data_IF_425977456093
#
_entry.id   IF_425977456093
#
_cell.length_a   1.000
_cell.length_b   1.000
_cell.length_c   1.000
_cell.angle_alpha   90.00
_cell.angle_beta   90.00
_cell.angle_gamma   90.00
#
_symmetry.space_group_name_H-M   'P 1'
#
loop_
_entity.id
_entity.type
_entity.pdbx_description
1 polymer ?
#
# COMPACT_ATOMS: atom_id res chain seq x y z
N UNK A 1 21.38 26.56 -18.33
CA UNK A 1 20.34 26.00 -18.29
C UNK A 1 20.75 25.13 -17.04
N UNK A 2 20.87 25.65 -16.07
CA UNK A 2 21.33 25.02 -14.75
C UNK A 2 20.14 24.65 -14.03
N UNK A 3 19.12 24.10 -14.17
CA UNK A 3 17.98 23.58 -13.38
C UNK A 3 18.75 22.57 -12.20
N UNK A 4 18.33 22.61 -11.07
CA UNK A 4 18.49 22.13 -9.71
C UNK A 4 18.54 20.60 -9.75
N UNK A 5 17.12 20.18 -10.39
CA UNK A 5 16.95 19.10 -11.13
C UNK A 5 17.58 17.39 -12.22
N UNK A 6 18.32 18.32 -12.70
CA UNK A 6 19.48 17.91 -13.41
C UNK A 6 19.90 16.27 -13.02
N UNK A 7 20.01 16.12 -11.87
CA UNK A 7 19.90 14.71 -11.15
C UNK A 7 18.84 14.22 -10.32
N UNK A 8 17.83 14.36 -10.47
CA UNK A 8 16.53 13.77 -10.38
C UNK A 8 16.53 12.74 -11.60
N UNK A 9 16.89 11.58 -11.19
CA UNK A 9 16.74 10.80 -12.55
C UNK A 9 16.44 9.36 -11.84
N UNK A 10 15.56 8.34 -12.20
CA UNK A 10 15.58 7.08 -11.74
C UNK A 10 17.01 6.02 -11.95
N UNK A 11 17.97 6.36 -12.41
CA UNK A 11 19.27 5.85 -12.47
C UNK A 11 20.08 6.32 -11.07
N UNK A 12 20.36 7.75 -10.93
CA UNK A 12 20.58 8.00 -8.94
C UNK A 12 19.75 7.24 -8.30
N UNK A 13 18.29 7.70 -8.40
CA UNK A 13 17.45 6.92 -7.12
C UNK A 13 17.72 5.66 -6.69
N UNK A 14 17.97 4.74 -8.12
CA UNK A 14 18.55 3.19 -7.85
C UNK A 14 19.59 3.15 -6.99
N UNK A 15 20.56 3.90 -8.11
CA UNK A 15 21.95 4.28 -7.23
C UNK A 15 22.20 3.86 -5.78
N UNK A 16 21.72 5.33 -5.28
CA UNK A 16 21.86 5.88 -4.02
C UNK A 16 21.00 5.09 -2.95
N UNK A 17 19.90 4.77 -3.10
CA UNK A 17 18.81 4.26 -2.39
C UNK A 17 18.81 3.01 -2.77
N UNK A 18 18.29 2.46 -3.38
CA UNK A 18 17.79 0.79 -3.58
C UNK A 18 19.23 0.33 -3.68
N UNK A 19 20.22 0.54 -4.47
CA UNK A 19 21.33 -0.18 -4.41
C UNK A 19 22.78 0.16 -3.08
N UNK A 20 22.36 1.05 -2.73
CA UNK A 20 23.22 2.12 -1.72
C UNK A 20 24.79 2.13 -2.06
N UNK A 21 24.72 2.56 -3.42
CA UNK A 21 26.09 2.38 -3.86
C UNK A 21 26.54 3.70 -4.26
N UNK A 22 28.03 3.75 -4.11
CA UNK A 22 29.08 4.67 -3.78
C UNK A 22 28.72 5.25 -5.06
N UNK A 23 29.04 7.04 -5.79
CA UNK A 23 29.01 7.58 -6.83
C UNK A 23 29.94 8.59 -7.08
N UNK A 24 30.86 8.26 -7.13
CA UNK A 24 31.75 9.07 -8.13
C UNK A 24 31.17 10.07 -9.04
N UNK A 25 31.44 11.29 -8.90
CA UNK A 25 30.77 12.60 -9.60
C UNK A 25 32.54 13.84 -10.17
N UNK A 26 32.53 13.54 -11.50
CA UNK A 26 33.64 14.10 -12.24
C UNK A 26 33.25 16.02 -11.75
N UNK A 27 34.45 16.46 -12.04
CA UNK A 27 34.52 18.32 -11.67
C UNK A 27 33.66 18.99 -11.90
N UNK A 28 32.63 18.84 -12.75
CA UNK A 28 31.65 19.82 -13.57
C UNK A 28 30.54 19.94 -12.22
N UNK A 29 30.42 19.80 -11.37
CA UNK A 29 29.24 19.60 -10.01
C UNK A 29 29.30 20.41 -8.90
N UNK A 30 28.74 21.43 -8.80
CA UNK A 30 28.85 21.94 -7.62
C UNK A 30 28.16 21.69 -6.14
N UNK A 31 28.74 22.30 -5.17
CA UNK A 31 27.73 21.75 -4.30
C UNK A 31 26.15 21.57 -3.54
N UNK A 32 25.60 22.79 -4.42
CA UNK A 32 24.16 22.83 -4.69
C UNK A 32 23.66 21.56 -5.44
N UNK A 33 24.11 21.35 -6.53
CA UNK A 33 23.88 19.70 -7.12
C UNK A 33 23.92 18.67 -6.25
N UNK A 34 25.30 18.30 -5.08
CA UNK A 34 25.56 17.28 -4.71
C UNK A 34 24.15 17.22 -3.76
N UNK A 35 23.73 18.44 -3.01
CA UNK A 35 22.91 18.51 -1.94
C UNK A 35 21.10 18.32 -2.03
N UNK A 36 21.45 18.30 -3.54
CA UNK A 36 20.03 18.09 -4.41
C UNK A 36 20.08 16.24 -4.16
N UNK A 37 21.57 15.76 -4.21
CA UNK A 37 21.12 14.22 -4.26
C UNK A 37 21.02 13.77 -3.05
N UNK A 38 21.19 14.70 -1.56
CA UNK A 38 20.87 14.13 -0.68
C UNK A 38 19.03 13.37 -0.42
N UNK A 39 18.38 14.01 -1.77
CA UNK A 39 17.26 13.36 -0.98
C UNK A 39 17.02 12.05 -1.44
N UNK A 40 17.98 11.58 -2.14
CA UNK A 40 17.85 10.41 -2.70
C UNK A 40 18.75 9.21 -0.96
N UNK A 41 19.35 9.55 -0.17
CA UNK A 41 19.54 9.23 1.44
C UNK A 41 18.86 9.10 2.39
N UNK A 42 17.74 9.19 2.41
CA UNK A 42 16.74 9.00 3.35
C UNK A 42 16.51 7.63 4.03
N UNK A 43 17.49 7.68 5.19
CA UNK A 43 17.74 6.80 6.47
C UNK A 43 18.61 6.54 6.84
N UNK A 44 19.91 7.52 6.13
CA UNK A 44 21.44 7.49 6.67
C UNK A 44 21.46 8.98 7.10
N UNK A 45 22.54 9.23 8.08
CA UNK A 45 22.91 10.51 8.60
C UNK A 45 23.89 11.34 7.74
N UNK A 46 23.54 12.28 7.39
CA UNK A 46 24.51 12.62 6.08
C UNK A 46 25.55 13.49 6.91
N UNK A 47 26.75 13.25 6.27
CA UNK A 47 28.01 14.13 6.77
C UNK A 47 28.73 14.54 5.86
N UNK A 48 29.09 15.92 5.65
CA UNK A 48 29.35 16.72 4.55
C UNK A 48 30.48 16.91 4.55
N UNK A 49 31.58 16.39 3.50
CA UNK A 49 33.19 16.59 3.77
C UNK A 49 34.02 17.57 3.34
N UNK A 50 34.43 18.43 3.56
CA UNK A 50 35.72 19.10 2.39
C UNK A 50 37.10 18.39 2.68
N UNK A 51 37.78 17.95 1.37
CA UNK A 51 38.62 17.32 1.47
C UNK A 51 39.83 17.83 1.22
N UNK A 52 39.85 18.97 1.26
CA UNK A 52 40.81 19.82 1.57
C UNK A 52 41.46 20.11 2.37
N UNK A 53 40.61 19.89 3.65
CA UNK A 53 40.84 20.58 4.55
C UNK A 53 41.33 19.29 5.67
N UNK A 54 40.70 17.65 5.40
CA UNK A 54 41.35 16.46 5.95
C UNK A 54 42.33 16.09 5.41
N UNK A 55 43.17 15.52 5.99
CA UNK A 55 44.34 14.73 6.04
C UNK A 55 44.39 13.42 5.68
N UNK A 56 43.82 12.39 6.88
CA UNK A 56 42.79 11.42 6.99
C UNK A 56 41.74 11.14 6.67
N UNK A 57 40.86 11.22 5.68
CA UNK A 57 39.48 11.15 5.07
C UNK A 57 39.28 9.85 4.78
N UNK A 58 40.37 8.75 4.67
CA UNK A 58 40.31 6.87 4.45
C UNK A 58 39.60 6.75 5.89
N UNK A 59 40.70 7.43 7.03
CA UNK A 59 40.45 6.59 8.50
C UNK A 59 38.56 6.81 9.10
N UNK A 60 38.86 8.31 8.61
CA UNK A 60 37.46 9.21 9.58
C UNK A 60 36.29 8.17 8.63
N UNK A 61 36.53 7.87 7.22
CA UNK A 61 35.17 7.58 6.82
C UNK A 61 35.37 5.84 7.13
N UNK A 62 36.37 5.26 6.97
CA UNK A 62 36.40 4.09 7.61
C UNK A 62 35.72 3.70 9.24
N UNK A 63 35.70 4.40 9.84
CA UNK A 63 35.47 4.83 11.40
C UNK A 63 34.34 5.02 11.62
N UNK A 64 33.21 5.70 11.05
CA UNK A 64 32.19 5.75 10.47
C UNK A 64 31.40 4.75 10.24
N UNK A 65 31.95 3.99 8.62
CA UNK A 65 31.64 2.99 8.24
C UNK A 65 31.66 1.68 8.84
N UNK A 66 32.26 1.54 10.17
CA UNK A 66 32.14 0.50 11.14
C UNK A 66 31.28 0.47 12.19
N UNK A 67 31.26 1.63 12.00
CA UNK A 67 30.43 2.08 13.41
C UNK A 67 29.07 1.30 13.37
N UNK A 68 29.00 0.99 15.24
CA UNK A 68 28.01 0.07 15.53
C UNK A 68 26.51 0.91 15.60
N UNK A 69 26.21 2.40 15.63
CA UNK A 69 24.97 3.22 15.41
C UNK A 69 24.01 1.93 14.37
N UNK A 70 22.44 2.36 15.07
CA UNK A 70 21.49 1.52 14.43
C UNK A 70 21.00 2.37 12.81
N UNK A 71 21.85 3.68 12.66
CA UNK A 71 21.42 4.63 11.76
C UNK A 71 23.03 4.63 10.87
N UNK A 72 23.40 4.25 9.58
CA UNK A 72 24.13 4.21 8.78
C UNK A 72 24.83 5.32 8.59
N UNK A 73 25.75 6.11 8.50
CA UNK A 73 26.24 7.47 7.48
C UNK A 73 26.61 7.30 6.09
N UNK A 74 25.82 8.00 5.54
CA UNK A 74 26.09 8.90 4.36
C UNK A 74 27.00 10.11 3.72
N UNK A 75 28.47 10.28 3.25
CA UNK A 75 29.31 11.13 3.13
C UNK A 75 28.74 11.72 1.87
N UNK A 76 29.04 12.99 2.04
CA UNK A 76 29.20 13.69 0.88
C UNK A 76 30.78 14.28 0.64
N UNK A 77 31.35 13.82 -0.79
CA UNK A 77 32.68 14.07 -0.26
C UNK A 77 32.84 15.22 -1.63
N UNK A 78 33.36 16.73 -1.05
CA UNK A 78 33.84 18.18 -1.92
C UNK A 78 34.91 17.73 -2.13
N UNK A 79 35.66 18.42 -3.29
CA UNK A 79 36.80 19.34 -3.63
C UNK A 79 37.67 18.24 -3.50
N UNK A 80 37.67 17.17 -3.70
CA UNK A 80 38.40 15.87 -3.52
C UNK A 80 39.37 15.36 -5.17
N UNK A 81 40.74 15.44 -4.87
CA UNK A 81 41.55 14.98 -5.94
C UNK A 81 41.60 13.67 -6.18
N UNK A 82 42.22 12.95 -7.25
CA UNK A 82 42.39 12.00 -7.82
C UNK A 82 42.79 10.93 -6.59
N UNK A 83 44.06 11.57 -6.06
CA UNK A 83 44.71 10.21 -5.37
C UNK A 83 44.66 9.99 -3.95
N UNK A 84 43.53 11.11 -3.49
CA UNK A 84 42.55 10.53 -2.24
C UNK A 84 41.39 9.85 -3.03
N UNK A 85 40.91 10.12 -3.75
CA UNK A 85 39.71 9.24 -4.49
C UNK A 85 40.47 7.74 -4.77
N UNK A 86 41.42 7.88 -5.53
CA UNK A 86 41.70 6.50 -5.10
C UNK A 86 41.65 5.59 -3.74
N UNK A 87 41.98 6.68 -2.83
CA UNK A 87 42.63 5.64 -1.56
C UNK A 87 41.10 5.57 -0.34
N UNK A 88 39.75 5.92 -1.22
CA UNK A 88 38.58 6.11 -0.94
C UNK A 88 37.99 4.31 -1.71
N UNK A 89 38.44 4.27 -3.04
CA UNK A 89 38.09 3.23 -3.89
C UNK A 89 37.94 1.70 -3.24
N UNK A 90 38.74 1.64 -2.11
CA UNK A 90 38.93 -0.05 -1.43
C UNK A 90 37.79 -0.16 -0.28
N UNK A 91 37.25 0.84 -0.32
CA UNK A 91 36.24 0.89 1.51
C UNK A 91 34.88 0.38 0.74
N UNK A 92 34.77 -1.04 1.48
CA UNK A 92 33.74 -2.39 0.72
C UNK A 92 32.37 -1.54 1.66
N UNK A 93 32.09 -1.27 2.97
CA UNK A 93 31.07 -0.59 3.19
C UNK A 93 30.66 0.98 3.86
N UNK A 94 32.03 1.69 2.76
CA UNK A 94 31.37 3.19 2.78
C UNK A 94 30.10 3.21 2.01
N UNK A 95 29.41 4.21 2.64
CA UNK A 95 28.41 5.23 1.59
C UNK A 95 28.53 6.02 1.50
N UNK A 96 29.28 7.07 0.01
CA UNK A 96 29.78 8.20 -0.28
C UNK A 96 29.38 8.64 -1.56
N UNK A 97 29.15 9.93 -1.57
CA UNK A 97 29.33 10.53 -3.27
C UNK A 97 30.71 11.74 -3.01
N UNK A 98 31.46 11.04 -4.17
CA UNK A 98 32.84 11.53 -4.39
C UNK A 98 32.79 12.78 -5.33
N UNK A 99 32.99 14.15 -4.92
CA UNK A 99 33.14 15.04 -5.87
C UNK A 99 34.29 15.41 -6.53
N UNK A 100 34.94 14.68 -7.39
CA UNK A 100 36.76 14.72 -8.08
C UNK A 100 36.58 15.78 -8.89
N UNK A 101 37.78 16.51 -8.62
CA UNK A 101 38.06 17.87 -9.59
C UNK A 101 38.78 17.81 -11.07
N UNK A 102 38.99 15.92 -10.32
CA UNK A 102 39.74 15.77 -11.79
C UNK A 102 39.03 14.61 -12.72
N UNK A 103 40.04 14.44 -14.07
CA UNK A 103 39.33 13.17 -14.74
C UNK A 103 40.00 11.74 -13.98
N UNK A 104 39.31 11.15 -13.75
CA UNK A 104 39.29 9.48 -12.88
C UNK A 104 38.64 8.07 -13.66
N UNK A 105 38.12 8.71 -15.43
CA UNK A 105 38.12 7.27 -16.24
C UNK A 105 39.06 6.35 -16.18
N UNK A 106 40.75 7.17 -15.90
CA UNK A 106 41.46 5.52 -15.73
C UNK A 106 41.49 4.70 -14.13
N UNK A 107 40.61 5.87 -13.43
CA UNK A 107 40.05 4.59 -12.00
C UNK A 107 39.69 3.67 -11.92
N UNK A 108 38.75 3.14 -13.02
CA UNK A 108 37.00 2.42 -13.31
C UNK A 108 37.86 0.93 -13.51
N UNK A 109 39.01 0.94 -13.61
CA UNK A 109 39.67 -0.87 -14.29
C UNK A 109 39.77 -1.15 -12.79
N UNK A 110 40.12 -0.11 -11.64
CA UNK A 110 40.56 -0.57 -10.09
C UNK A 110 39.26 -0.54 -9.61
N UNK A 111 38.41 -0.27 -9.54
CA UNK A 111 36.99 0.15 -8.65
C UNK A 111 36.54 -1.49 -8.85
N UNK A 112 36.17 -1.02 -7.61
CA UNK A 112 35.23 -2.23 -6.75
C UNK A 112 33.83 -2.08 -7.11
N UNK A 113 32.97 -3.10 -7.11
CA UNK A 113 31.77 -3.28 -8.00
C UNK A 113 30.43 -2.58 -7.01
N UNK A 114 30.80 -1.72 -5.81
CA UNK A 114 30.37 -1.22 -4.55
C UNK A 114 30.14 0.76 -5.13
N UNK A 115 31.44 1.13 -5.98
CA UNK A 115 31.53 2.10 -6.83
C UNK A 115 30.94 2.72 -7.88
N UNK A 116 30.63 3.88 -8.68
CA UNK A 116 30.20 4.02 -9.57
C UNK A 116 30.43 5.52 -10.15
N UNK A 117 30.91 5.74 -11.43
CA UNK A 117 31.31 6.68 -11.35
C UNK A 117 30.09 7.77 -12.54
N UNK A 118 29.83 8.78 -12.50
CA UNK A 118 28.37 9.16 -13.43
C UNK A 118 29.38 10.57 -13.99
N UNK A 119 29.20 10.87 -14.93
CA UNK A 119 29.69 11.24 -16.51
C UNK A 119 28.62 12.42 -16.49
N UNK A 120 29.14 13.86 -15.85
CA UNK A 120 27.93 14.85 -16.46
C UNK A 120 28.02 15.26 -17.43
N UNK A 121 28.70 15.40 -18.19
CA UNK A 121 29.38 14.94 -19.56
C UNK A 121 28.28 14.54 -21.09
N UNK A 122 29.02 13.79 -20.84
CA UNK A 122 27.87 12.50 -21.71
C UNK A 122 26.35 12.04 -21.21
N UNK A 123 26.09 12.68 -19.76
CA UNK A 123 24.67 12.26 -18.35
C UNK A 123 24.94 10.64 -18.73
N UNK A 124 26.00 9.85 -18.71
CA UNK A 124 25.79 8.45 -18.04
C UNK A 124 26.78 8.19 -17.53
N UNK A 125 26.83 6.92 -16.75
CA UNK A 125 27.24 5.96 -15.78
C UNK A 125 28.26 5.27 -16.83
N UNK A 126 29.56 5.14 -16.33
CA UNK A 126 30.46 4.74 -16.91
C UNK A 126 30.83 3.12 -16.88
N UNK A 127 30.78 3.28 -15.35
CA UNK A 127 30.93 1.21 -15.19
C UNK A 127 29.63 0.92 -14.25
N UNK A 128 28.74 1.07 -15.21
CA UNK A 128 27.34 0.72 -14.50
C UNK A 128 26.59 0.51 -15.50
N UNK A 129 25.95 -0.38 -15.90
CA UNK A 129 24.52 -0.72 -17.36
C UNK A 129 23.69 -0.70 -16.71
N UNK A 130 22.48 0.26 -17.01
CA UNK A 130 21.18 0.19 -16.79
C UNK A 130 20.43 -0.47 -17.85
N UNK A 131 20.96 -0.83 -19.05
CA UNK A 131 20.05 -1.78 -19.97
C UNK A 131 18.98 -3.03 -19.72
N UNK A 132 19.58 -3.21 -18.44
CA UNK A 132 19.24 -5.15 -17.63
C UNK A 132 18.61 -4.65 -16.62
N UNK A 133 18.59 -3.10 -16.05
CA UNK A 133 17.92 -3.11 -15.00
C UNK A 133 16.67 -1.81 -15.27
N UNK A 134 15.41 -3.20 -14.37
CA UNK A 134 13.89 -2.67 -14.16
C UNK A 134 13.89 -1.27 -13.40
N UNK A 135 13.32 -0.31 -13.96
CA UNK A 135 13.74 1.44 -13.25
C UNK A 135 12.09 1.56 -12.80
N UNK A 136 11.15 0.60 -13.14
CA UNK A 136 9.50 1.02 -13.39
C UNK A 136 9.18 1.41 -11.67
N UNK A 137 9.89 1.47 -10.82
CA UNK A 137 9.54 1.64 -9.24
C UNK A 137 10.12 3.19 -9.41
N UNK A 138 11.83 3.08 -9.88
CA UNK A 138 11.85 5.13 -9.74
C UNK A 138 11.52 5.54 -10.19
N UNK A 139 10.87 5.40 -11.14
CA UNK A 139 9.85 6.21 -12.43
C UNK A 139 8.78 6.38 -11.86
N UNK A 140 8.15 5.42 -11.19
CA UNK A 140 6.73 5.49 -10.70
C UNK A 140 7.04 6.59 -9.96
N UNK A 141 8.17 6.73 -8.66
CA UNK A 141 7.76 7.43 -7.21
C UNK A 141 8.40 8.61 -8.15
N UNK A 142 9.26 8.68 -8.89
CA UNK A 142 9.81 10.01 -9.74
C UNK A 142 8.19 10.79 -10.46
N UNK A 143 7.62 9.74 -10.79
CA UNK A 143 6.34 11.13 -11.30
C UNK A 143 5.20 11.26 -10.78
N UNK A 144 5.19 10.33 -9.42
CA UNK A 144 4.35 10.58 -8.70
C UNK A 144 4.30 12.09 -7.75
N UNK A 145 6.13 12.33 -7.39
CA UNK A 145 6.48 13.15 -6.72
C UNK A 145 6.31 14.57 -7.64
N UNK A 146 5.71 15.23 -6.77
CA UNK A 146 5.82 17.01 -7.94
C UNK A 146 6.76 18.00 -7.28
N UNK A 147 7.40 17.15 -6.23
CA UNK A 147 8.19 18.08 -5.64
C UNK A 147 9.48 17.68 -4.22
N UNK A 148 10.46 18.06 -4.20
CA UNK A 148 11.09 17.39 -3.04
C UNK A 148 10.85 17.15 -1.52
N UNK A 149 9.35 17.68 -1.55
CA UNK A 149 9.29 17.02 -0.19
C UNK A 149 8.44 15.43 -0.18
N UNK A 150 7.38 15.72 -1.15
CA UNK A 150 6.57 14.55 -1.79
C UNK A 150 7.43 13.52 -2.03
N UNK A 151 8.72 13.93 -2.65
CA UNK A 151 9.74 12.48 -3.09
C UNK A 151 10.37 11.95 -1.87
N UNK A 152 10.74 12.85 -0.92
CA UNK A 152 11.41 12.72 0.24
C UNK A 152 10.16 11.72 1.31
N UNK A 153 8.97 12.15 1.48
CA UNK A 153 7.66 11.09 1.86
C UNK A 153 7.74 9.96 1.54
N UNK A 154 7.57 9.54 -0.04
CA UNK A 154 7.65 8.10 -0.53
C UNK A 154 8.71 7.94 -0.48
N UNK A 155 9.94 8.03 -0.41
CA UNK A 155 11.20 7.24 0.43
C UNK A 155 10.96 6.87 1.58
N UNK A 156 10.72 8.04 2.37
CA UNK A 156 10.65 7.82 4.35
C UNK A 156 9.22 6.77 4.11
N UNK A 157 8.23 6.48 3.36
CA UNK A 157 7.48 5.08 3.29
C UNK A 157 7.65 4.05 3.31
N UNK A 158 8.46 3.95 1.89
CA UNK A 158 9.48 2.62 1.59
C UNK A 158 10.64 2.25 2.83
N UNK A 159 11.04 2.98 3.26
CA UNK A 159 12.24 3.25 4.70
C UNK A 159 11.26 2.34 5.94
N UNK A 160 9.95 3.40 6.42
CA UNK A 160 9.07 2.74 7.66
C UNK A 160 8.71 1.77 7.21
N UNK A 161 8.37 0.87 5.70
CA UNK A 161 7.67 -0.38 5.72
C UNK A 161 9.31 -1.34 5.41
N UNK A 162 10.28 -0.77 5.33
CA UNK A 162 11.31 -1.61 5.45
C UNK A 162 11.81 -1.74 7.36
N UNK A 163 11.82 -0.83 7.96
CA UNK A 163 11.67 -0.90 9.70
C UNK A 163 11.16 -1.70 10.26
N UNK A 164 9.54 -1.68 9.69
CA UNK A 164 8.08 -2.76 10.33
C UNK A 164 9.09 -4.13 10.12
N UNK A 165 9.39 -4.59 8.42
CA UNK A 165 9.78 -5.69 8.11
C UNK A 165 11.14 -6.55 9.05
N UNK A 166 11.63 -5.06 9.19
CA UNK A 166 12.99 -5.53 9.86
C UNK A 166 12.64 -6.17 11.59
N UNK A 167 11.56 -4.91 11.92
CA UNK A 167 11.75 -5.09 13.58
C UNK A 167 10.37 -6.62 13.96
N UNK A 168 9.69 -7.12 12.41
CA UNK A 168 8.81 -8.07 12.72
C UNK A 168 9.35 -9.10 12.80
N UNK A 169 10.46 -9.43 11.78
CA UNK A 169 11.52 -10.70 11.59
C UNK A 169 12.22 -10.42 12.87
N UNK A 170 12.97 -9.64 13.59
CA UNK A 170 13.58 -9.57 14.66
C UNK A 170 12.42 -10.13 16.04
N UNK A 171 11.29 -9.10 16.11
CA UNK A 171 10.36 -10.09 17.07
C UNK A 171 9.60 -11.28 17.30
N UNK A 172 9.20 -11.68 16.01
CA UNK A 172 8.43 -13.40 15.79
C UNK A 172 8.97 -13.94 14.14
N UNK A 173 10.27 -14.27 14.17
CA UNK A 173 10.78 -15.01 12.83
C UNK A 173 9.46 -15.53 12.49
N UNK A 174 8.33 -16.16 13.26
CA UNK A 174 7.86 -17.69 12.78
C UNK A 174 6.24 -17.10 11.99
N UNK A 175 5.95 -15.68 12.33
CA UNK A 175 4.72 -15.19 11.98
C UNK A 175 5.03 -13.61 11.07
N UNK A 176 6.15 -13.84 10.87
CA UNK A 176 6.70 -12.97 9.33
C UNK A 176 5.95 -12.70 8.35
N UNK A 177 5.06 -11.93 8.49
CA UNK A 177 3.70 -12.06 7.12
C UNK A 177 4.43 -10.91 6.13
N UNK A 178 4.88 -10.70 5.14
CA UNK A 178 5.76 -9.47 4.55
C UNK A 178 4.77 -9.01 3.67
N UNK A 179 3.68 -9.46 3.50
CA UNK A 179 2.04 -9.34 2.49
C UNK A 179 1.74 -8.87 3.18
N UNK A 180 1.25 -8.42 4.37
CA UNK A 180 0.06 -7.84 5.23
C UNK A 180 1.36 -6.52 5.78
N UNK A 181 2.72 -6.30 6.07
CA UNK A 181 3.14 -5.23 6.16
C UNK A 181 3.49 -4.15 4.81
N UNK A 182 3.60 -5.15 3.70
CA UNK A 182 3.43 -4.01 2.31
C UNK A 182 2.69 -4.52 1.54
N UNK A 183 1.71 -4.41 2.08
CA UNK A 183 0.10 -4.33 1.47
C UNK A 183 -0.38 -3.33 0.94
N UNK A 184 0.47 -1.52 1.13
CA UNK A 184 0.22 -0.72 0.33
C UNK A 184 0.94 -1.12 -1.30
N UNK A 185 1.93 -2.01 -1.53
CA UNK A 185 2.73 -2.22 -2.38
C UNK A 185 1.98 -3.39 -3.64
N UNK A 186 2.20 -2.91 -4.92
CA UNK A 186 2.04 -4.11 -5.73
C UNK A 186 3.29 -4.85 -5.26
N UNK A 187 2.48 -6.09 -6.25
CA UNK A 187 4.01 -7.48 -5.76
C UNK A 187 5.03 -7.25 -6.23
N UNK A 188 5.13 -6.24 -7.57
CA UNK A 188 6.77 -6.30 -7.73
C UNK A 188 7.17 -5.34 -6.68
N UNK A 189 6.73 -4.06 -6.63
CA UNK A 189 7.07 -3.11 -5.81
C UNK A 189 7.44 -3.68 -4.25
N UNK A 190 6.67 -4.81 -4.02
CA UNK A 190 6.91 -5.22 -2.75
C UNK A 190 8.54 -6.36 -2.56
N UNK A 191 8.84 -6.59 -3.53
CA UNK A 191 9.88 -7.33 -4.09
C UNK A 191 10.98 -6.08 -3.64
N UNK A 192 10.69 -5.24 -4.70
CA UNK A 192 11.70 -3.85 -4.12
C UNK A 192 12.07 -3.47 -2.94
N UNK A 193 10.74 -3.51 -2.35
CA UNK A 193 10.97 -2.88 -1.22
C UNK A 193 11.87 -4.50 -0.02
N UNK A 194 11.64 -5.14 -0.52
CA UNK A 194 12.12 -6.61 0.49
C UNK A 194 13.96 -5.88 -0.37
N UNK A 195 14.03 -6.10 -1.26
CA UNK A 195 15.45 -6.14 -1.96
C UNK A 195 15.93 -4.65 -1.10
N UNK A 196 15.66 -3.46 -1.11
CA UNK A 196 15.95 -2.08 -0.29
C UNK A 196 16.34 -3.10 1.32
N UNK A 197 15.29 -3.59 1.87
CA UNK A 197 15.16 -3.98 3.13
C UNK A 197 16.49 -4.78 3.39
N UNK A 198 16.72 -5.54 2.24
CA UNK A 198 18.42 -6.61 2.77
C UNK A 198 19.23 -5.78 2.51
N UNK A 199 19.65 -4.82 1.05
CA UNK A 199 20.36 -4.11 1.78
C UNK A 199 21.27 -2.99 2.98
N UNK A 200 19.70 -2.30 2.83
CA UNK A 200 19.65 -1.44 3.96
C UNK A 200 20.22 -1.90 5.58
N UNK A 201 19.70 -2.74 5.89
CA UNK A 201 19.86 -3.58 6.91
C UNK A 201 21.24 -4.53 7.01
N UNK A 202 21.20 -4.80 5.76
CA UNK A 202 22.51 -6.49 5.33
C UNK A 202 22.01 -7.44 5.68
N UNK A 203 20.75 -7.45 5.44
CA UNK A 203 19.91 -8.78 5.70
C UNK A 203 20.10 -9.98 4.78
N UNK A 204 19.37 -10.90 5.16
CA UNK A 204 19.03 -11.83 4.27
C UNK A 204 17.60 -12.58 4.34
N UNK A 205 16.37 -11.85 4.08
CA UNK A 205 14.98 -12.65 4.59
C UNK A 205 14.60 -13.87 3.69
N UNK A 206 14.30 -14.45 4.58
CA UNK A 206 14.11 -15.90 4.35
C UNK A 206 13.56 -15.52 3.01
N UNK A 207 13.33 -16.30 1.40
CA UNK A 207 12.20 -16.92 1.19
C UNK A 207 10.95 -17.35 1.69
N UNK A 208 9.99 -16.66 1.21
CA UNK A 208 8.29 -17.87 1.94
C UNK A 208 8.69 -19.08 1.08
N UNK A 209 8.99 -20.22 1.32
CA UNK A 209 8.92 -21.31 0.93
C UNK A 209 7.79 -21.56 1.30
N UNK A 210 6.70 -21.56 0.47
CA UNK A 210 6.22 -22.71 -0.17
C UNK A 210 6.43 -23.70 -1.20
N UNK A 211 6.99 -24.65 -1.11
CA UNK A 211 7.95 -25.73 -2.10
C UNK A 211 8.86 -25.72 -1.79
N UNK A 212 9.52 -26.49 -1.59
CA UNK A 212 11.43 -26.83 -1.33
C UNK A 212 11.50 -27.61 -2.28
N UNK A 213 12.47 -26.71 -3.62
CA UNK A 213 13.71 -27.18 -3.41
C UNK A 213 14.49 -26.49 -4.00
N UNK A 214 16.20 -26.02 -3.29
CA UNK A 214 17.14 -25.39 -3.61
C UNK A 214 17.29 -24.95 -4.87
N UNK A 215 17.99 -23.97 -4.92
CA UNK A 215 19.33 -23.28 -5.75
C UNK A 215 19.17 -21.55 -6.02
N UNK A 216 20.19 -21.48 -4.89
CA UNK A 216 20.63 -20.09 -5.16
C UNK A 216 22.01 -20.18 -6.35
N UNK A 217 21.20 -18.64 -7.04
CA UNK A 217 22.10 -18.36 -8.30
C UNK A 217 21.08 -18.23 -9.82
N UNK A 218 19.74 -17.65 -10.05
CA UNK A 218 20.04 -16.90 -10.68
C UNK A 218 18.75 -15.94 -10.87
N UNK A 219 18.80 -14.67 -10.43
CA UNK A 219 17.87 -13.54 -11.01
C UNK A 219 18.28 -12.59 -11.50
N UNK A 220 18.82 -13.32 -12.88
CA UNK A 220 18.59 -12.87 -14.22
C UNK A 220 18.25 -13.68 -15.57
N UNK A 221 17.33 -12.86 -15.85
CA UNK A 221 16.48 -13.39 -17.08
C UNK A 221 15.09 -15.09 -16.84
N UNK A 222 13.76 -14.13 -16.65
CA UNK A 222 12.62 -14.48 -17.59
C UNK A 222 12.15 -15.87 -17.29
N UNK A 223 11.29 -15.98 -16.87
CA UNK A 223 10.13 -16.83 -17.40
C UNK A 223 8.71 -16.21 -16.91
N UNK A 224 7.84 -15.56 -17.98
CA UNK A 224 6.53 -15.38 -17.54
C UNK A 224 5.75 -16.46 -16.89
N UNK A 225 5.38 -16.06 -15.62
CA UNK A 225 4.30 -16.96 -15.53
C UNK A 225 3.74 -15.86 -14.69
N UNK A 226 2.29 -15.09 -15.71
CA UNK A 226 1.77 -14.10 -14.27
C UNK A 226 0.86 -14.53 -13.70
N UNK A 227 0.75 -14.50 -12.18
CA UNK A 227 -0.19 -14.39 -11.64
C UNK A 227 -0.23 -13.08 -11.52
N UNK A 228 -1.33 -12.77 -12.34
CA UNK A 228 -2.02 -11.27 -12.08
C UNK A 228 -2.67 -11.54 -10.31
N UNK A 229 -2.43 -10.35 -10.45
CA UNK A 229 -3.53 -9.82 -8.97
C UNK A 229 -5.00 -10.46 -9.61
N UNK A 230 -5.72 -11.18 -9.22
CA UNK A 230 -7.11 -11.00 -8.61
C UNK A 230 -7.30 -10.00 -10.02
N UNK A 231 -7.47 -9.73 -10.82
CA UNK A 231 -8.23 -8.16 -11.16
C UNK A 231 -9.67 -8.91 -12.44
N UNK A 232 -10.44 -8.28 -11.33
CA UNK A 232 -12.32 -8.52 -11.51
C UNK A 232 -13.14 -7.34 -12.44
N UNK A 233 -11.98 -6.00 -13.00
CA UNK A 233 -12.57 -5.27 -14.39
C UNK A 233 -13.43 -6.08 -15.24
N UNK A 234 -12.58 -7.25 -15.67
CA UNK A 234 -13.44 -8.09 -16.29
C UNK A 234 -14.56 -8.54 -16.37
N UNK A 235 -15.33 -8.65 -15.00
CA UNK A 235 -16.34 -9.05 -14.71
C UNK A 235 -16.91 -7.37 -14.25
N UNK A 236 -16.54 -6.33 -13.83
CA UNK A 236 -17.40 -4.96 -13.67
C UNK A 236 -18.11 -4.37 -15.20
N UNK A 237 -16.62 -5.08 -16.29
CA UNK A 237 -16.90 -4.34 -17.53
C UNK A 237 -18.54 -5.20 -18.49
N UNK A 238 -18.08 -6.81 -17.54
CA UNK A 238 -19.51 -6.96 -17.81
C UNK A 238 -20.85 -6.53 -17.57
N UNK A 239 -20.95 -6.01 -16.63
CA UNK A 239 -21.65 -5.30 -15.90
C UNK A 239 -22.27 -4.42 -16.54
N UNK A 240 -21.26 -3.69 -17.01
CA UNK A 240 -21.47 -2.34 -17.12
C UNK A 240 -21.97 -2.33 -19.18
N UNK A 241 -21.39 -3.03 -19.46
CA UNK A 241 -21.94 -3.17 -20.82
C UNK A 241 -23.12 -4.14 -21.51
N UNK A 242 -24.19 -4.84 -20.51
CA UNK A 242 -25.02 -5.17 -20.59
C UNK A 242 -26.14 -4.05 -20.69
N UNK A 243 -26.53 -4.09 -20.12
CA UNK A 243 -27.55 -2.77 -19.66
C UNK A 243 -26.98 -1.64 -18.75
N UNK A 244 -27.29 0.14 -18.94
CA UNK A 244 -26.95 1.21 -18.35
C UNK A 244 -27.74 1.23 -16.97
N UNK A 245 -29.57 0.91 -17.09
CA UNK A 245 -30.24 0.96 -16.12
C UNK A 245 -29.49 -0.40 -14.54
N UNK A 246 -29.85 -1.22 -15.52
CA UNK A 246 -28.88 -2.13 -14.56
C UNK A 246 -27.33 -1.24 -13.51
N UNK A 247 -26.67 -1.81 -14.28
CA UNK A 247 -25.08 -0.41 -13.72
C UNK A 247 -25.63 0.45 -13.24
N UNK A 248 -26.27 1.27 -13.31
CA UNK A 248 -26.36 2.24 -12.69
C UNK A 248 -26.49 2.21 -11.12
N UNK A 249 -28.16 0.84 -11.01
CA UNK A 249 -28.26 0.80 -9.60
C UNK A 249 -27.72 -0.61 -8.84
N UNK A 250 -26.27 -0.73 -9.73
CA UNK A 250 -25.55 -1.65 -8.79
C UNK A 250 -24.80 -0.54 -8.29
N UNK A 251 -23.69 0.32 -9.35
CA UNK A 251 -23.54 1.61 -8.21
C UNK A 251 -24.16 1.64 -7.12
N UNK A 252 -25.11 2.30 -7.06
CA UNK A 252 -25.55 2.53 -6.11
C UNK A 252 -26.10 1.86 -4.87
N UNK A 253 -26.24 -0.07 -5.10
CA UNK A 253 -25.92 -0.60 -4.10
C UNK A 253 -24.52 -1.12 -3.69
N UNK A 254 -23.54 -0.64 -4.57
CA UNK A 254 -22.49 -0.93 -4.45
C UNK A 254 -21.72 0.22 -3.12
N UNK A 255 -22.32 1.46 -3.08
CA UNK A 255 -21.95 2.73 -2.30
C UNK A 255 -23.21 2.35 -0.84
N UNK A 256 -23.93 2.01 -1.20
CA UNK A 256 -25.04 1.88 -0.13
C UNK A 256 -24.37 0.33 0.71
N UNK A 257 -23.62 -0.71 0.04
CA UNK A 257 -22.88 -1.70 0.80
C UNK A 257 -21.74 -1.51 1.37
N UNK A 258 -21.08 -0.67 0.78
CA UNK A 258 -19.99 0.00 1.43
C UNK A 258 -20.35 0.80 2.58
N UNK A 259 -21.27 1.65 2.79
CA UNK A 259 -21.71 2.67 3.52
C UNK A 259 -22.01 1.77 5.30
N UNK A 260 -22.60 0.58 4.83
CA UNK A 260 -23.35 -0.71 5.66
C UNK A 260 -22.24 -1.04 6.23
N UNK A 261 -21.40 -1.94 5.85
CA UNK A 261 -20.35 -3.41 5.54
C UNK A 261 -18.90 -2.94 5.43
N UNK A 262 -18.69 -1.73 5.58
CA UNK A 262 -17.01 -1.37 5.40
C UNK A 262 -16.73 -0.32 6.05
N UNK A 263 -15.71 -0.22 7.08
CA UNK A 263 -14.93 0.75 7.62
C UNK A 263 -14.47 1.52 6.75
N UNK A 264 -14.62 2.68 7.06
CA UNK A 264 -13.85 4.00 5.72
C UNK A 264 -13.10 4.31 6.05
N UNK A 265 -12.11 4.55 7.33
CA UNK A 265 -10.72 4.02 7.45
C UNK A 265 -10.03 3.22 6.63
N UNK A 266 -10.38 2.13 6.19
CA UNK A 266 -9.62 0.93 5.26
C UNK A 266 -9.85 1.01 3.79
N UNK A 267 -10.25 2.17 3.50
CA UNK A 267 -10.05 2.42 1.99
C UNK A 267 -9.60 3.47 1.80
N UNK A 268 -8.69 3.20 0.18
CA UNK A 268 -8.37 4.63 -0.52
C UNK A 268 -9.21 5.42 -0.95
N UNK A 269 -8.00 7.07 -0.78
CA UNK A 269 -9.38 7.71 -1.73
C UNK A 269 -9.86 7.66 -2.87
N UNK A 270 -8.89 6.77 -3.16
CA UNK A 270 -9.51 6.12 -4.95
C UNK A 270 -10.47 5.31 -5.34
N UNK A 271 -11.03 4.60 -4.14
CA UNK A 271 -11.56 3.31 -3.87
C UNK A 271 -12.93 4.05 -3.05
N UNK A 272 -13.02 5.69 -2.70
CA UNK A 272 -13.88 6.42 -2.23
C UNK A 272 -14.78 6.91 -3.39
N UNK A 273 -13.86 7.36 -5.06
CA UNK A 273 -14.29 8.03 -5.95
C UNK A 273 -14.54 6.57 -6.85
N UNK A 274 -13.75 5.98 -7.02
CA UNK A 274 -14.18 5.20 -8.50
C UNK A 274 -14.91 3.87 -8.42
N UNK A 275 -16.00 3.71 -8.71
CA UNK A 275 -16.72 2.94 -8.55
C UNK A 275 -16.12 1.03 -9.21
N UNK A 276 -15.12 1.04 -9.83
CA UNK A 276 -14.45 -0.08 -10.65
C UNK A 276 -13.48 -0.52 -9.50
N UNK A 277 -12.89 0.59 -8.69
CA UNK A 277 -12.02 0.27 -8.02
C UNK A 277 -12.47 -0.25 -6.29
N UNK A 278 -13.59 -0.01 -6.29
CA UNK A 278 -13.94 -0.47 -5.24
C UNK A 278 -15.11 -1.18 -4.96
N UNK A 279 -14.99 -1.83 -6.40
CA UNK A 279 -15.64 -3.14 -7.01
C UNK A 279 -14.18 -4.25 -6.72
N UNK A 280 -13.48 -4.31 -7.38
CA UNK A 280 -12.31 -4.68 -7.09
C UNK A 280 -11.85 -5.08 -5.48
N UNK A 281 -12.05 -3.53 -5.23
CA UNK A 281 -12.04 -4.13 -2.92
C UNK A 281 -12.76 -4.89 -2.57
N UNK A 282 -14.26 -4.24 -2.76
CA UNK A 282 -15.06 -5.48 -2.29
C UNK A 282 -14.97 -7.11 -2.90
N UNK A 283 -15.09 -7.10 -4.18
CA UNK A 283 -14.42 -8.69 -4.80
C UNK A 283 -13.11 -9.40 -4.01
N UNK A 284 -11.68 -8.42 -3.66
CA UNK A 284 -10.64 -8.87 -3.29
C UNK A 284 -11.36 -9.36 -1.49
N UNK A 285 -11.45 -8.41 -0.82
CA UNK A 285 -11.58 -8.35 0.76
C UNK A 285 -12.93 -8.91 1.31
N UNK A 286 -14.12 -8.45 0.25
CA UNK A 286 -15.85 -9.01 1.42
C UNK A 286 -16.21 -10.15 0.59
N UNK A 287 -15.74 -10.28 -0.68
CA UNK A 287 -16.62 -11.39 -1.95
C UNK A 287 -15.55 -12.22 -2.10
N UNK A 288 -14.36 -13.08 -1.29
CA UNK A 288 -13.78 -13.65 -2.07
C UNK A 288 -14.36 -14.98 -2.42
N UNK A 289 -15.21 -15.23 -2.10
CA UNK A 289 -15.55 -16.62 -2.17
C UNK A 289 -17.10 -16.19 -3.48
N UNK A 290 -17.41 -14.92 -4.39
CA UNK A 290 -18.07 -14.55 -4.89
C UNK A 290 -19.33 -13.59 -4.38
N UNK A 291 -20.06 -13.59 -5.23
CA UNK A 291 -21.15 -12.28 -4.59
C UNK A 291 -22.41 -12.90 -3.32
N UNK A 292 -22.25 -11.92 -2.47
CA UNK A 292 -23.09 -11.86 -1.22
C UNK A 292 -24.99 -12.27 -1.54
N UNK A 293 -25.26 -13.56 -1.03
CA UNK A 293 -27.05 -13.59 -1.73
C UNK A 293 -27.54 -12.18 -1.27
N UNK A 294 -26.72 -11.74 0.00
CA UNK A 294 -27.75 -10.69 0.34
C UNK A 294 -27.89 -9.04 -0.38
N UNK A 295 -26.58 -9.23 -1.29
CA UNK A 295 -25.89 -8.29 -2.13
C UNK A 295 -27.27 -8.04 -3.48
N UNK A 296 -27.18 -9.31 -3.93
CA UNK A 296 -27.69 -9.46 -5.37
C UNK A 296 -28.90 -9.85 -4.69
N UNK A 297 -29.81 -9.98 -3.77
CA UNK A 297 -31.20 -9.75 -3.39
C UNK A 297 -31.86 -8.02 -3.79
N UNK A 298 -31.03 -7.98 -2.39
CA UNK A 298 -31.05 -6.23 -2.66
C UNK A 298 -30.91 -5.56 -4.09
N UNK A 299 -29.84 -5.66 -4.66
CA UNK A 299 -29.80 -5.34 -6.55
C UNK A 299 -31.24 -5.47 -7.26
N UNK A 300 -31.87 -7.02 -7.06
CA UNK A 300 -32.85 -7.17 -7.48
C UNK A 300 -33.75 -6.33 -7.01
N UNK A 301 -34.04 -6.18 -5.86
CA UNK A 301 -35.26 -5.36 -4.84
C UNK A 301 -35.32 -3.88 -5.36
N UNK A 302 -34.18 -3.23 -5.56
CA UNK A 302 -33.82 -1.97 -5.41
C UNK A 302 -34.10 -1.30 -7.06
N UNK A 303 -34.15 -2.55 -8.43
CA UNK A 303 -34.76 -2.28 -9.61
C UNK A 303 -35.77 -2.42 -9.18
N UNK A 304 -36.76 -3.08 -8.70
CA UNK A 304 -38.40 -3.57 -8.84
C UNK A 304 -39.05 -2.31 -7.98
N UNK A 305 -37.83 -1.26 -7.36
CA UNK A 305 -38.55 -0.14 -6.41
C UNK A 305 -38.85 0.85 -7.67
N UNK A 306 -38.13 0.98 -8.95
CA UNK A 306 -38.44 2.19 -9.57
C UNK A 306 -39.21 1.83 -10.70
N UNK A 307 -40.23 0.76 -10.70
CA UNK A 307 -41.05 0.01 -11.83
C UNK A 307 -40.85 -1.70 -11.65
N UNK A 308 -41.92 -2.19 -12.25
CA UNK A 308 -41.75 -3.42 -12.51
C UNK A 308 -40.40 -3.80 -14.08
N UNK A 309 -39.65 -4.50 -13.70
CA UNK A 309 -38.44 -4.98 -14.18
C UNK A 309 -39.26 -5.36 -15.90
N UNK A 310 -39.18 -5.08 -17.01
CA UNK A 310 -39.11 -5.05 -18.20
C UNK A 310 -38.78 -6.62 -18.80
N UNK A 311 -39.40 -8.01 -19.18
CA UNK A 311 -38.76 -9.06 -20.11
C UNK A 311 -37.49 -8.77 -20.14
N UNK A 312 -37.29 -7.60 -20.69
CA UNK A 312 -35.83 -7.86 -21.26
C UNK A 312 -34.63 -7.40 -20.09
N UNK A 313 -35.20 -6.43 -19.21
CA UNK A 313 -34.03 -6.30 -17.87
C UNK A 313 -34.08 -7.75 -17.45
N UNK A 314 -35.27 -8.49 -17.06
CA UNK A 314 -35.32 -9.40 -16.35
C UNK A 314 -34.21 -10.34 -16.96
N UNK A 315 -34.08 -10.43 -18.59
CA UNK A 315 -33.25 -11.55 -19.56
C UNK A 315 -31.81 -10.80 -19.57
N UNK A 316 -31.55 -9.67 -19.03
CA UNK A 316 -30.68 -9.42 -19.03
C UNK A 316 -29.77 -9.24 -17.94
N UNK A 317 -30.93 -9.00 -16.75
CA UNK A 317 -30.01 -9.22 -15.02
C UNK A 317 -29.85 -10.85 -14.96
N UNK A 318 -30.58 -11.54 -15.78
CA UNK A 318 -30.20 -13.21 -16.00
C UNK A 318 -28.93 -13.57 -16.50
N UNK A 319 -28.82 -12.44 -17.57
CA UNK A 319 -27.39 -13.04 -18.51
C UNK A 319 -25.91 -12.68 -17.62
N UNK A 320 -26.44 -11.48 -16.93
CA UNK A 320 -25.28 -10.49 -16.35
C UNK A 320 -24.78 -12.08 -15.02
N UNK A 321 -26.00 -12.03 -14.66
CA UNK A 321 -25.30 -13.48 -13.13
C UNK A 321 -24.52 -14.61 -13.94
N UNK A 322 -25.13 -15.21 -14.78
CA UNK A 322 -24.65 -16.67 -15.68
C UNK A 322 -23.34 -15.73 -15.76
N UNK A 323 -23.09 -14.76 -17.11
CA UNK A 323 -21.73 -14.34 -16.73
C UNK A 323 -20.75 -14.19 -16.26
N UNK A 324 -21.47 -13.82 -14.75
CA UNK A 324 -20.71 -13.63 -13.68
C UNK A 324 -20.56 -14.81 -12.58
N UNK A 325 -20.78 -16.16 -13.11
CA UNK A 325 -20.32 -17.37 -12.78
C UNK A 325 -21.21 -17.85 -11.70
N UNK A 326 -22.46 -16.98 -11.58
CA UNK A 326 -23.33 -17.21 -9.89
C UNK A 326 -24.06 -18.39 -10.38
N UNK A 327 -24.14 -19.66 -9.70
CA UNK A 327 -24.88 -20.84 -10.04
C UNK A 327 -26.17 -21.06 -9.94
N UNK A 328 -26.16 -21.37 -11.22
CA UNK A 328 -28.07 -21.60 -12.16
C UNK A 328 -29.10 -21.48 -10.58
N UNK A 329 -28.83 -22.57 -9.94
CA UNK A 329 -29.68 -22.95 -9.01
C UNK A 329 -30.00 -21.67 -7.98
N UNK A 330 -28.98 -20.91 -7.84
CA UNK A 330 -29.18 -19.53 -7.25
C UNK A 330 -30.37 -18.50 -7.84
N UNK A 331 -29.50 -18.50 -9.20
CA UNK A 331 -30.18 -17.27 -9.96
C UNK A 331 -31.92 -17.79 -10.49
N UNK A 332 -32.02 -18.80 -10.36
CA UNK A 332 -33.41 -19.66 -10.09
C UNK A 332 -34.25 -18.79 -8.89
N UNK A 333 -33.45 -18.76 -8.07
CA UNK A 333 -34.43 -18.72 -6.56
C UNK A 333 -34.35 -17.10 -6.35
N UNK A 334 -33.17 -16.42 -6.83
CA UNK A 334 -33.01 -14.97 -6.97
C UNK A 334 -34.30 -14.16 -7.69
N UNK A 335 -34.75 -15.15 -8.73
CA UNK A 335 -35.33 -14.88 -10.18
C UNK A 335 -37.18 -14.70 -10.30
N UNK A 336 -37.21 -16.30 -9.78
CA UNK A 336 -38.59 -16.88 -8.85
C UNK A 336 -38.90 -16.73 -7.94
N UNK A 337 -38.25 -15.92 -7.03
CA UNK A 337 -38.81 -15.89 -5.46
C UNK A 337 -39.83 -14.59 -5.76
N UNK A 338 -40.78 -14.63 -6.51
CA UNK A 338 -42.56 -13.30 -6.01
C UNK A 338 -42.73 -13.84 -4.82
N UNK A 339 -42.29 -13.11 -3.84
CA UNK A 339 -42.68 -13.10 -2.42
C UNK A 339 -42.51 -14.17 -1.47
N UNK A 340 -41.23 -14.16 -0.38
CA UNK A 340 -41.59 -14.65 0.44
C UNK A 340 -40.43 -13.68 1.61
N UNK A 341 -40.20 -12.54 1.10
CA UNK A 341 -39.38 -11.87 2.29
C UNK A 341 -40.10 -10.66 2.79
N UNK A 342 -41.22 -10.32 2.03
CA UNK A 342 -42.66 -9.18 2.77
C UNK A 342 -43.43 -10.19 3.64
N UNK A 343 -43.41 -11.32 4.18
CA UNK A 343 -44.26 -12.44 5.24
C UNK A 343 -43.40 -12.92 6.36
N UNK A 344 -42.17 -12.59 6.62
CA UNK A 344 -41.58 -12.97 7.88
C UNK A 344 -41.74 -11.38 8.94
N UNK A 345 -41.63 -10.24 8.27
CA UNK A 345 -41.69 -9.34 9.09
C UNK A 345 -43.59 -8.78 9.93
N UNK A 346 -44.28 -9.66 9.14
CA UNK A 346 -45.43 -9.40 9.29
C UNK A 346 -46.33 -10.83 10.02
N UNK A 347 -45.49 -11.81 9.43
CA UNK A 347 -46.38 -12.97 10.62
C UNK A 347 -45.74 -13.74 12.33
N UNK A 348 -44.95 -12.85 12.83
CA UNK A 348 -44.26 -12.46 13.52
C UNK A 348 -45.17 -11.87 14.62
N UNK A 349 -46.12 -11.37 14.22
CA UNK A 349 -47.27 -10.23 14.84
C UNK A 349 -48.78 -10.46 14.80
N UNK A 350 -48.72 -12.45 14.34
CA UNK A 350 -50.49 -12.39 14.27
C UNK A 350 -50.58 -14.14 15.00
N UNK A 351 -49.53 -14.49 15.47
CA UNK A 351 -50.29 -15.81 16.27
C UNK A 351 -49.10 -15.63 17.38
N UNK A 352 -49.91 -15.16 18.39
CA UNK A 352 -48.83 -14.99 19.82
C UNK A 352 -50.87 -14.97 20.85
N UNK A 353 -51.33 -15.82 21.20
CA UNK A 353 -52.79 -15.36 21.83
C UNK A 353 -52.71 -14.50 23.07
N UNK A 354 -53.97 -13.41 23.03
CA UNK A 354 -53.91 -12.54 23.69
C UNK A 354 -54.24 -12.84 24.83
N UNK A 355 -53.52 -13.89 25.96
CA UNK A 355 -54.31 -14.51 27.49
C UNK A 355 -53.49 -15.30 28.30
N UNK A 356 -52.42 -14.53 28.23
CA UNK A 356 -51.58 -15.33 29.51
C UNK A 356 -50.42 -14.96 30.69
N UNK A 357 -50.25 -12.83 30.03
CA UNK A 357 -48.92 -12.36 30.31
C UNK A 357 -49.54 -11.00 31.35
N UNK A 358 -50.88 -11.14 31.62
CA UNK A 358 -51.56 -10.09 32.33
C UNK A 358 -51.02 -10.08 33.46
N UNK A 359 -50.64 -10.65 34.18
CA UNK A 359 -49.91 -11.22 35.94
C UNK A 359 -48.65 -11.34 36.11
N UNK A 360 -47.79 -9.77 35.91
CA UNK A 360 -46.21 -9.75 36.81
C UNK A 360 -45.97 -8.30 36.62
N UNK A 361 -46.11 -7.66 35.41
CA UNK A 361 -45.68 -6.45 35.35
C UNK A 361 -46.35 -5.55 36.08
N UNK A 362 -46.43 -5.53 37.43
CA UNK A 362 -47.07 -4.72 38.45
C UNK A 362 -45.74 -4.35 39.71
N UNK A 363 -44.81 -5.13 39.84
CA UNK A 363 -44.04 -4.61 41.02
C UNK A 363 -43.19 -4.56 40.02
N UNK A 364 -42.04 -3.22 39.99
CA UNK A 364 -40.59 -2.53 40.69
C UNK A 364 -40.66 -1.67 39.87
N UNK A 365 -41.77 -0.45 39.70
CA UNK A 365 -41.10 1.05 39.87
C UNK A 365 -40.39 1.29 41.25
N UNK A 366 -39.08 1.14 41.32
CA UNK A 366 -38.17 1.93 42.28
C UNK A 366 -36.54 1.08 42.15
N UNK A 367 -36.25 1.76 41.01
CA UNK A 367 -34.72 2.00 41.31
C UNK A 367 -33.61 3.05 39.91
N UNK A 368 -34.62 4.05 40.23
CA UNK A 368 -33.42 5.19 39.38
C UNK A 368 -32.22 5.11 40.11
N UNK A 369 -30.77 4.91 39.83
CA UNK A 369 -29.42 5.80 40.16
C UNK A 369 -28.01 4.73 40.29
N UNK A 370 -28.00 4.54 39.35
CA UNK A 370 -26.74 3.07 39.14
C UNK A 370 -26.21 3.15 37.71
N UNK A 371 -25.29 4.26 37.28
CA UNK A 371 -24.95 4.27 36.09
C UNK A 371 -23.90 2.54 35.55
N UNK A 372 -24.28 1.85 34.46
CA UNK A 372 -23.21 0.94 34.49
C UNK A 372 -21.85 0.90 34.19
N UNK A 373 -20.85 0.46 34.24
CA UNK A 373 -19.61 0.55 34.02
C UNK A 373 -19.53 0.37 32.99
N UNK A 374 -18.64 1.39 32.31
CA UNK A 374 -17.63 1.25 30.67
C UNK A 374 -18.01 -0.18 30.18
N UNK A 375 -17.18 -1.12 30.98
CA UNK A 375 -16.52 -2.22 30.79
C UNK A 375 -17.58 -3.25 30.09
N UNK A 376 -18.99 -3.24 30.72
CA UNK A 376 -20.12 -3.61 29.88
C UNK A 376 -20.87 -2.50 29.11
N UNK A 377 -20.29 -2.01 27.40
CA UNK A 377 -20.34 -1.31 26.69
C UNK A 377 -21.93 -1.30 26.37
N UNK A 378 -22.54 -3.24 26.16
CA UNK A 378 -24.04 -3.19 25.51
C UNK A 378 -24.85 -2.59 27.12
N UNK A 379 -24.53 -2.95 27.99
CA UNK A 379 -25.77 -2.47 29.25
C UNK A 379 -25.67 -0.64 29.46
N UNK A 380 -24.31 -0.65 29.32
CA UNK A 380 -23.87 1.20 29.33
C UNK A 380 -24.93 1.64 27.87
N UNK A 381 -24.88 1.47 26.45
CA UNK A 381 -25.14 1.79 25.32
C UNK A 381 -26.76 1.90 25.65
N UNK A 382 -27.02 1.08 26.36
CA UNK A 382 -28.74 0.48 26.50
C UNK A 382 -29.43 1.41 27.23
N UNK A 383 -28.46 2.07 28.59
CA UNK A 383 -29.23 2.89 29.52
C UNK A 383 -28.83 4.28 28.77
N UNK A 384 -27.93 4.60 27.78
CA UNK A 384 -27.76 6.27 27.67
C UNK A 384 -29.31 5.99 26.65
N UNK A 385 -29.46 5.43 25.66
CA UNK A 385 -30.40 5.11 24.92
C UNK A 385 -31.63 5.33 25.52
N UNK A 386 -32.19 4.56 26.94
CA UNK A 386 -33.17 4.70 27.79
C UNK A 386 -33.36 5.86 28.15
N UNK A 387 -32.24 6.44 28.57
CA UNK A 387 -32.01 8.26 29.20
C UNK A 387 -32.28 9.10 27.79
N UNK A 388 -32.12 8.94 26.83
CA UNK A 388 -32.38 10.07 25.74
C UNK A 388 -33.50 9.69 25.24
N UNK A 389 -34.14 8.65 24.91
CA UNK A 389 -35.64 8.54 24.99
C UNK A 389 -36.34 9.31 26.01
N UNK A 390 -36.17 9.33 26.86
CA UNK A 390 -36.96 9.36 28.40
C UNK A 390 -36.58 11.40 28.43
N UNK A 391 -35.65 11.99 28.06
CA UNK A 391 -35.63 13.02 27.47
C UNK A 391 -36.12 13.32 26.40
N UNK A 392 -36.17 13.00 25.29
CA UNK A 392 -37.08 13.37 23.99
C UNK A 392 -38.12 12.92 24.30
N UNK A 393 -39.43 12.09 24.94
CA UNK A 393 -40.37 11.96 25.08
C UNK A 393 -40.86 13.37 26.30
N UNK A 394 -39.84 13.71 26.98
CA UNK A 394 -40.16 14.68 28.18
C UNK A 394 -40.73 16.03 26.88
N UNK A 395 -39.44 16.38 26.22
CA UNK A 395 -39.43 17.37 25.17
C UNK A 395 -40.83 17.31 24.39
N UNK A 396 -40.86 16.49 24.14
CA UNK A 396 -42.40 16.19 23.52
C UNK A 396 -43.80 16.64 23.93
N UNK A 397 -43.41 16.04 25.24
CA UNK A 397 -44.38 16.97 26.22
C UNK A 397 -44.75 18.04 26.50
N UNK A 398 -43.84 19.40 26.62
CA UNK A 398 -43.90 20.55 26.99
C UNK A 398 -43.89 21.39 25.91
N UNK A 399 -44.20 20.77 24.22
CA UNK A 399 -45.18 21.19 22.94
C UNK A 399 -46.11 21.38 23.11
#
# INVERSE_FOLDING_TARGET
MDTEYDFLTPEFLHLIFFKQKNIVIFPHVDLKHLRTLEIFTVGYNLIDLEATALYNIREMIRSDAESYSHTPNYHLIYNLNKKKAKQLLDLENAHAILNITQNATDLIESTHSNFVFYNKKSTKFLNYDFENVDLTMERMILSVAKNYSMLRDALQEIKNTANEIYIAMNSNPESLNIEEIASAYTLQEQERVIEFTENYYNIILPEDTNDGDSIKGSRLQSKAEETTALDFTNEFDIIQSQNKHLFQVFITQLDEYRTSNVNPSNLELSELFTPSRLYNYLRRHHWSEGFPKDFLIQWKDTLNKNGELSEKERADFQTILHKLGVQSNFIDKIINNENKYKQKSQESLKNRDINSVLSEKQKDLSNHNSIPPISDFIKFKSWIIQQLNFIEERLKSHD
#
